data_IF_565826423048
#
_entry.id   IF_565826423048
#
_cell.length_a   1.000
_cell.length_b   1.000
_cell.length_c   1.000
_cell.angle_alpha   90.00
_cell.angle_beta   90.00
_cell.angle_gamma   90.00
#
_symmetry.space_group_name_H-M   'P 1'
#
loop_
_entity.id
_entity.type
_entity.pdbx_description
1 polymer ?
#
# COMPACT_ATOMS: atom_id res chain seq x y z
N UNK A 1 11.90 57.85 20.59
CA UNK A 1 10.42 57.62 21.70
C UNK A 1 9.18 57.32 20.28
N UNK A 2 9.72 56.03 20.34
CA UNK A 2 8.44 54.89 20.38
C UNK A 2 7.62 55.02 19.21
N UNK A 3 7.47 53.70 18.58
CA UNK A 3 7.45 52.64 18.39
C UNK A 3 6.93 52.17 17.06
N UNK A 4 8.26 50.91 16.69
CA UNK A 4 8.28 49.79 15.66
C UNK A 4 8.39 49.28 16.85
N UNK A 5 6.88 48.76 16.60
CA UNK A 5 6.22 47.78 17.55
C UNK A 5 5.16 46.55 17.03
N UNK A 6 5.67 45.59 16.17
CA UNK A 6 5.23 44.39 16.10
C UNK A 6 4.20 44.24 15.86
N UNK A 7 4.17 43.55 13.85
CA UNK A 7 3.50 42.69 13.62
C UNK A 7 4.23 41.86 12.21
N UNK A 8 4.98 40.85 12.65
CA UNK A 8 5.59 40.01 11.42
C UNK A 8 4.44 39.31 11.67
N UNK A 9 3.83 39.13 10.59
CA UNK A 9 2.66 38.15 9.94
C UNK A 9 3.72 36.82 9.70
N UNK A 10 3.55 36.13 10.79
CA UNK A 10 4.45 34.61 10.36
C UNK A 10 3.03 33.90 10.30
N UNK A 11 3.18 33.99 8.93
CA UNK A 11 2.26 32.90 7.60
C UNK A 11 1.96 31.46 8.12
N UNK A 12 1.05 30.76 8.70
CA UNK A 12 1.48 29.47 9.48
C UNK A 12 1.90 28.71 8.24
N UNK A 13 3.49 27.96 8.47
CA UNK A 13 4.10 27.89 7.82
C UNK A 13 3.67 26.12 7.35
N UNK A 14 3.82 25.92 6.35
CA UNK A 14 3.02 24.74 5.66
C UNK A 14 3.39 23.41 6.37
N UNK A 15 2.62 22.48 6.77
CA UNK A 15 3.04 21.37 7.42
C UNK A 15 3.78 20.72 6.84
N UNK A 16 5.07 20.05 7.71
CA UNK A 16 6.25 19.86 7.18
C UNK A 16 5.66 18.26 6.19
N UNK A 17 6.28 18.55 4.73
CA UNK A 17 6.11 17.54 4.06
C UNK A 17 6.41 15.94 4.74
N UNK A 18 5.70 14.90 4.35
CA UNK A 18 6.11 13.80 5.22
C UNK A 18 7.62 13.38 5.03
N UNK A 19 7.88 12.63 5.42
CA UNK A 19 9.47 12.05 5.22
C UNK A 19 8.98 10.87 3.93
N UNK A 20 9.86 10.84 3.13
CA UNK A 20 9.40 10.52 1.86
C UNK A 20 10.25 8.80 2.22
N UNK A 21 9.66 7.77 1.06
CA UNK A 21 10.40 6.32 1.15
C UNK A 21 10.99 6.41 -0.13
N UNK A 22 11.51 5.09 -0.19
CA UNK A 22 11.99 4.71 -0.66
C UNK A 22 11.65 3.77 -2.20
N UNK A 23 11.09 4.24 -3.26
CA UNK A 23 10.18 3.58 -4.04
C UNK A 23 10.27 2.32 -4.45
N UNK A 24 11.15 1.38 -4.29
CA UNK A 24 11.27 0.04 -4.24
C UNK A 24 11.12 -0.74 -3.27
N UNK A 25 10.78 -0.34 -2.04
CA UNK A 25 10.07 -1.05 -0.87
C UNK A 25 8.58 -1.57 -1.34
N UNK A 26 8.15 -0.68 -1.47
CA UNK A 26 6.45 -1.08 -1.75
C UNK A 26 6.61 -2.07 -2.52
N UNK A 27 7.36 -1.63 -4.29
CA UNK A 27 7.90 -2.49 -5.20
C UNK A 27 7.67 -3.70 -4.83
N UNK A 28 8.78 -4.16 -4.47
CA UNK A 28 9.14 -5.59 -3.45
C UNK A 28 8.33 -5.95 -2.86
N UNK A 29 7.83 -4.78 -1.50
CA UNK A 29 6.67 -5.60 -1.08
C UNK A 29 5.48 -6.40 -1.85
N UNK A 30 5.12 -5.60 -2.98
CA UNK A 30 4.56 -6.17 -4.02
C UNK A 30 4.70 -7.60 -4.51
N UNK A 31 5.82 -7.48 -5.13
CA UNK A 31 6.24 -8.87 -5.91
C UNK A 31 5.83 -10.14 -4.94
N UNK A 32 6.37 -9.77 -3.23
CA UNK A 32 6.34 -11.39 -2.39
C UNK A 32 4.75 -10.95 -2.11
N UNK A 33 3.58 -10.42 -2.39
CA UNK A 33 2.29 -10.06 -2.00
C UNK A 33 1.98 -11.06 -3.79
N UNK A 34 1.98 -10.90 -4.58
CA UNK A 34 1.92 -11.11 -6.02
C UNK A 34 2.52 -12.67 -5.85
N UNK A 35 3.71 -13.24 -5.39
CA UNK A 35 3.62 -14.55 -5.16
C UNK A 35 2.68 -15.03 -3.99
N UNK A 36 2.16 -14.79 -3.16
CA UNK A 36 1.61 -14.92 -2.06
C UNK A 36 -0.06 -15.25 -2.66
N UNK A 37 -0.22 -14.43 -3.21
CA UNK A 37 -2.12 -14.55 -4.09
C UNK A 37 -1.43 -15.43 -4.93
N UNK A 38 -0.58 -15.62 -5.72
CA UNK A 38 -0.99 -16.98 -7.03
C UNK A 38 -0.66 -18.26 -6.53
N UNK A 39 -0.10 -18.45 -4.87
CA UNK A 39 -0.25 -19.75 -3.71
C UNK A 39 -1.85 -19.42 -3.23
N UNK A 40 -2.23 -18.57 -2.73
CA UNK A 40 -3.82 -18.32 -2.87
C UNK A 40 -4.35 -19.15 -4.46
N UNK A 41 -4.68 -18.71 -5.52
CA UNK A 41 -5.25 -19.10 -6.49
C UNK A 41 -4.85 -20.54 -6.60
N UNK A 42 -3.78 -21.22 -6.36
CA UNK A 42 -3.39 -22.43 -6.66
C UNK A 42 -4.12 -23.56 -5.88
N UNK A 43 -4.00 -23.01 -4.30
CA UNK A 43 -4.61 -23.62 -3.25
C UNK A 43 -6.59 -23.38 -3.34
N UNK A 44 -6.88 -22.52 -4.53
CA UNK A 44 -8.50 -22.59 -4.75
C UNK A 44 -8.99 -22.48 -3.79
N UNK A 45 -9.91 -22.92 -3.65
CA UNK A 45 -11.34 -23.56 -2.13
C UNK A 45 -10.76 -23.79 -1.35
N UNK A 46 -10.05 -24.41 -1.19
CA UNK A 46 -9.48 -24.71 0.44
C UNK A 46 -9.65 -23.91 1.21
N UNK A 47 -9.32 -24.42 3.13
CA UNK A 47 -9.45 -23.48 3.73
C UNK A 47 -8.05 -23.43 4.09
N UNK A 48 -6.87 -23.81 3.33
CA UNK A 48 -5.20 -23.02 3.11
C UNK A 48 -5.48 -22.03 3.00
N UNK A 49 -5.81 -21.88 1.81
CA UNK A 49 -6.41 -20.90 0.77
C UNK A 49 -7.00 -19.54 1.31
N UNK A 50 -8.36 -19.99 1.95
CA UNK A 50 -8.53 -18.62 2.92
C UNK A 50 -8.06 -18.27 3.95
N UNK A 51 -7.17 -19.01 4.65
CA UNK A 51 -5.88 -18.79 5.96
C UNK A 51 -4.72 -18.15 5.05
N UNK A 52 -4.52 -18.21 4.33
CA UNK A 52 -3.67 -17.29 3.29
C UNK A 52 -3.54 -16.28 2.77
N UNK A 53 -5.37 -16.41 2.66
CA UNK A 53 -5.46 -14.73 1.78
C UNK A 53 -5.88 -13.86 3.19
N UNK A 54 -6.22 -14.38 3.99
CA UNK A 54 -6.40 -13.89 5.63
C UNK A 54 -4.89 -13.15 6.20
N UNK A 55 -4.00 -13.69 6.12
CA UNK A 55 -2.56 -13.59 6.15
C UNK A 55 -2.20 -12.38 5.21
N UNK A 56 -2.70 -12.48 4.26
CA UNK A 56 -2.39 -10.95 2.81
C UNK A 56 -3.51 -10.03 3.24
N UNK A 57 -4.31 -9.79 3.61
CA UNK A 57 -5.35 -8.88 4.18
C UNK A 57 -4.89 -8.13 5.68
N UNK A 58 -4.52 -9.02 6.51
CA UNK A 58 -4.02 -8.94 8.11
C UNK A 58 -2.38 -7.42 7.48
N UNK A 59 -1.68 -8.44 6.62
CA UNK A 59 -0.71 -7.18 5.85
C UNK A 59 -1.04 -6.29 5.01
N UNK A 60 -2.31 -6.04 4.25
CA UNK A 60 -2.96 -5.53 4.04
C UNK A 60 -2.90 -4.06 5.10
N UNK A 61 -3.55 -4.15 5.82
CA UNK A 61 -4.40 -3.80 7.11
C UNK A 61 -3.21 -3.28 7.94
N UNK A 62 -2.30 -3.91 8.55
CA UNK A 62 -0.66 -3.59 8.35
C UNK A 62 -0.42 -2.20 7.80
N UNK A 63 -0.20 -2.40 6.92
CA UNK A 63 -0.05 -1.52 5.76
C UNK A 63 -0.84 0.11 5.59
N UNK A 64 -2.03 -0.12 5.47
CA UNK A 64 -3.27 0.81 5.51
C UNK A 64 -2.68 1.41 6.54
N UNK A 65 -2.81 1.14 7.67
CA UNK A 65 -2.64 1.58 8.72
C UNK A 65 -1.25 2.32 9.32
N UNK A 66 0.00 1.84 9.11
CA UNK A 66 1.45 1.77 9.81
C UNK A 66 1.84 2.58 8.49
N UNK A 67 1.33 2.28 7.38
CA UNK A 67 1.96 2.43 5.95
C UNK A 67 3.23 1.24 5.47
N UNK A 68 3.49 1.32 3.85
CA UNK A 68 3.82 0.49 3.30
C UNK A 68 5.28 -0.25 3.90
N UNK A 69 6.10 0.95 4.53
CA UNK A 69 7.34 0.38 4.56
C UNK A 69 7.17 -0.14 6.23
N UNK A 70 6.02 -0.13 7.26
CA UNK A 70 6.29 -0.87 8.28
C UNK A 70 5.64 -2.21 8.20
N UNK A 71 5.49 -2.57 7.22
CA UNK A 71 4.71 -3.65 7.25
C UNK A 71 6.23 -5.23 7.00
N UNK A 72 5.69 -6.39 7.32
CA UNK A 72 6.62 -7.76 7.21
C UNK A 72 7.31 -7.53 5.60
N UNK A 73 6.58 -7.51 4.27
CA UNK A 73 7.48 -7.53 3.30
C UNK A 73 8.57 -6.50 3.30
N UNK A 74 8.52 -5.13 3.46
CA UNK A 74 8.89 -4.14 3.81
C UNK A 74 10.30 -4.69 4.80
N UNK A 75 10.66 -5.00 5.98
CA UNK A 75 11.59 -5.76 6.58
C UNK A 75 12.23 -6.88 5.83
N UNK A 76 11.59 -7.74 4.73
CA UNK A 76 12.32 -8.32 4.13
C UNK A 76 13.32 -7.64 2.98
N UNK A 77 12.94 -6.43 2.40
CA UNK A 77 13.29 -5.86 1.46
C UNK A 77 14.45 -5.17 2.23
N UNK A 78 14.53 -4.58 3.39
CA UNK A 78 15.09 -4.01 3.86
C UNK A 78 16.53 -4.72 4.43
N UNK A 79 16.43 -5.95 4.91
CA UNK A 79 17.36 -6.63 5.55
C UNK A 79 18.19 -8.07 4.18
N UNK A 80 17.25 -8.09 3.00
CA UNK A 80 17.54 -8.81 2.23
C UNK A 80 18.27 -8.07 0.73
N UNK A 81 17.53 -7.37 0.27
CA UNK A 81 17.08 -6.65 -1.22
C UNK A 81 18.51 -5.61 -0.64
N UNK A 82 17.77 -4.89 0.40
CA UNK A 82 18.45 -3.23 0.30
C UNK A 82 19.92 -3.20 0.22
N UNK A 83 20.47 -4.25 1.33
CA UNK A 83 21.93 -4.50 1.20
C UNK A 83 22.78 -4.87 0.18
N UNK A 84 22.08 -5.39 -0.54
CA UNK A 84 22.51 -6.17 -2.00
C UNK A 84 22.41 -4.87 -2.80
N UNK A 85 21.76 -3.80 -3.06
CA UNK A 85 21.41 -2.66 -3.94
C UNK A 85 21.83 -1.98 -3.68
N UNK A 86 21.95 -1.10 -2.55
CA UNK A 86 22.49 0.05 -2.17
C UNK A 86 21.11 0.81 -2.16
N UNK A 87 21.76 2.14 -0.80
CA UNK A 87 20.47 3.25 -0.30
C UNK A 87 20.37 4.01 -1.98
N UNK A 88 19.26 4.37 -1.98
CA UNK A 88 18.55 5.18 -3.04
C UNK A 88 18.46 6.81 -2.31
N UNK A 89 18.63 8.06 -2.99
CA UNK A 89 18.65 9.33 -2.98
C UNK A 89 17.15 9.70 -3.14
N UNK A 90 16.31 9.07 -4.21
CA UNK A 90 14.92 9.04 -4.57
C UNK A 90 14.14 8.71 -3.33
N UNK A 91 13.14 9.73 -3.14
CA UNK A 91 12.10 9.82 -2.23
C UNK A 91 10.87 9.86 -2.95
N UNK A 92 9.65 8.82 -2.49
CA UNK A 92 8.06 9.07 -2.71
C UNK A 92 7.76 9.44 -1.63
N UNK A 93 6.45 10.54 -2.45
CA UNK A 93 5.49 10.77 -0.65
C UNK A 93 4.82 9.40 -0.58
N UNK A 94 4.97 9.07 1.03
CA UNK A 94 3.86 7.80 1.64
C UNK A 94 2.31 7.69 1.08
N UNK A 95 1.77 8.46 0.94
CA UNK A 95 0.53 8.57 0.86
C UNK A 95 -0.02 7.39 -0.06
N UNK A 96 0.56 7.76 -1.31
CA UNK A 96 -0.24 7.15 -2.74
C UNK A 96 0.05 5.42 -2.07
N UNK A 97 1.24 5.15 -1.68
CA UNK A 97 1.39 3.86 -0.82
C UNK A 97 0.74 3.55 -0.24
N UNK A 98 0.21 3.58 1.16
CA UNK A 98 -0.88 4.17 2.25
C UNK A 98 -2.68 3.99 1.37
N UNK A 99 -2.67 4.48 0.26
CA UNK A 99 -4.07 4.50 -0.08
C UNK A 99 -4.36 3.18 -0.68
N UNK A 100 -3.08 2.37 -1.75
CA UNK A 100 -3.10 1.33 -2.63
C UNK A 100 -3.01 0.11 -1.36
N UNK A 101 -2.72 0.21 -0.22
CA UNK A 101 -2.99 -0.50 0.74
C UNK A 101 -3.94 -0.97 1.27
N UNK A 102 -4.59 0.13 1.74
CA UNK A 102 -6.54 0.18 1.54
C UNK A 102 -7.45 -0.18 0.86
N UNK A 103 -7.18 -0.04 -0.78
CA UNK A 103 -7.81 -0.87 -1.70
C UNK A 103 -7.38 -2.25 -1.37
N UNK A 104 -6.27 -2.71 -1.63
CA UNK A 104 -6.16 -3.95 -1.29
C UNK A 104 -6.86 -4.49 -0.19
N UNK A 105 -6.91 -3.81 1.09
CA UNK A 105 -7.14 -4.13 2.26
C UNK A 105 -9.09 -4.48 1.88
N UNK A 106 -9.45 -4.02 0.97
CA UNK A 106 -10.86 -3.89 0.55
C UNK A 106 -11.64 -4.90 0.08
N UNK A 107 -10.58 -5.36 -1.16
CA UNK A 107 -10.83 -6.40 -1.81
C UNK A 107 -10.37 -7.50 -1.35
N UNK A 108 -9.49 -8.01 -0.85
CA UNK A 108 -9.22 -9.26 0.32
C UNK A 108 -10.02 -9.52 1.61
N UNK A 109 -10.06 -8.13 2.03
CA UNK A 109 -10.91 -8.33 3.17
C UNK A 109 -12.84 -9.03 2.62
N UNK A 110 -12.96 -8.10 1.55
CA UNK A 110 -14.52 -9.00 1.11
C UNK A 110 -14.21 -10.33 1.01
N UNK A 111 -13.41 -11.05 0.02
CA UNK A 111 -12.59 -12.42 -0.34
C UNK A 111 -12.60 -12.97 1.02
N UNK A 112 -11.99 -12.53 2.04
CA UNK A 112 -12.03 -13.34 3.21
C UNK A 112 -13.39 -13.59 3.76
N UNK A 113 -14.35 -12.60 3.95
CA UNK A 113 -15.55 -12.48 4.94
C UNK A 113 -16.43 -13.73 4.07
N UNK A 114 -16.84 -12.55 2.70
CA UNK A 114 -17.57 -14.09 1.66
C UNK A 114 -16.60 -14.97 1.81
N UNK A 115 -15.54 -15.97 2.05
CA UNK A 115 -15.71 -16.84 1.76
C UNK A 115 -15.60 -17.71 3.44
N UNK A 116 -15.54 -17.07 4.65
CA UNK A 116 -15.99 -17.64 6.25
C UNK A 116 -17.48 -17.31 5.77
N UNK A 117 -18.09 -16.70 4.55
CA UNK A 117 -19.55 -17.38 4.60
C UNK A 117 -20.06 -18.01 4.00
N UNK A 118 -19.00 -18.79 3.20
CA UNK A 118 -19.18 -19.81 2.56
C UNK A 118 -19.50 -19.64 1.22
N UNK A 119 -19.57 -18.19 0.75
CA UNK A 119 -19.61 -17.94 -1.01
C UNK A 119 -18.08 -18.60 -1.65
N UNK A 120 -18.68 -19.56 -3.20
CA UNK A 120 -17.85 -20.33 -3.82
C UNK A 120 -17.20 -19.10 -4.43
N UNK A 121 -15.91 -19.20 -4.63
CA UNK A 121 -15.19 -19.08 -5.54
C UNK A 121 -14.65 -16.97 -5.04
N UNK A 122 -15.41 -17.03 -4.09
CA UNK A 122 -14.96 -15.75 -3.34
C UNK A 122 -13.38 -15.47 -2.74
N UNK A 123 -12.90 -16.06 -2.40
CA UNK A 123 -11.24 -16.22 -2.07
C UNK A 123 -10.38 -16.69 -3.22
N UNK A 124 -10.91 -17.05 -4.78
CA UNK A 124 -9.78 -17.09 -5.56
C UNK A 124 -10.31 -15.77 -6.77
N UNK A 125 -11.10 -15.57 -6.60
CA UNK A 125 -11.60 -14.25 -7.17
C UNK A 125 -11.16 -12.81 -6.60
N UNK A 126 -11.25 -12.78 -5.59
CA UNK A 126 -10.59 -11.57 -4.39
C UNK A 126 -9.00 -11.75 -4.79
N UNK A 127 -8.45 -13.23 -4.81
CA UNK A 127 -6.83 -13.04 -4.80
C UNK A 127 -6.89 -12.59 -6.26
N UNK A 128 -7.77 -12.99 -7.41
CA UNK A 128 -7.03 -12.66 -8.75
C UNK A 128 -7.19 -11.34 -9.15
N UNK A 129 -8.05 -10.76 -8.40
CA UNK A 129 -8.14 -9.18 -8.57
C UNK A 129 -6.79 -8.99 -7.91
N UNK A 130 -6.90 -8.80 -6.75
CA UNK A 130 -5.41 -8.44 -5.62
C UNK A 130 -4.61 -9.04 -6.36
N UNK A 131 -4.11 -9.61 -7.35
CA UNK A 131 -3.08 -10.33 -8.13
C UNK A 131 -2.63 -9.67 -8.77
N UNK A 132 -3.66 -9.31 -10.21
CA UNK A 132 -3.65 -8.37 -10.98
C UNK A 132 -2.92 -6.19 -10.61
N UNK A 133 -3.73 -6.48 -9.34
CA UNK A 133 -3.03 -5.47 -8.85
C UNK A 133 -2.06 -4.67 -8.48
N UNK A 134 -1.16 -6.21 -7.26
CA UNK A 134 -0.21 -6.41 -6.95
C UNK A 134 1.16 -6.29 -7.89
N UNK A 135 0.27 -7.18 -9.15
CA UNK A 135 1.52 -7.52 -10.49
C UNK A 135 1.72 -6.22 -11.23
N UNK A 136 0.70 -5.14 -12.00
CA UNK A 136 1.06 -3.82 -12.03
C UNK A 136 2.00 -3.15 -11.38
N UNK A 137 1.44 -3.15 -9.65
CA UNK A 137 2.37 -2.12 -9.04
C UNK A 137 4.01 -2.91 -8.56
N UNK A 138 4.60 -4.23 -8.92
CA UNK A 138 5.46 -4.88 -8.83
C UNK A 138 6.66 -4.56 -9.90
N UNK A 139 5.58 -4.53 -11.02
CA UNK A 139 6.33 -4.50 -13.03
C UNK A 139 6.39 -3.20 -13.67
N UNK A 140 5.55 -2.04 -13.03
CA UNK A 140 5.11 -1.34 -13.98
C UNK A 140 5.85 0.06 -12.92
N UNK A 141 5.62 0.00 -11.91
CA UNK A 141 5.89 0.79 -10.91
C UNK A 141 4.47 1.52 -10.71
N UNK A 142 3.35 1.34 -11.55
CA UNK A 142 2.12 2.32 -11.85
C UNK A 142 1.12 1.26 -10.53
N UNK A 143 1.72 2.23 -9.67
CA UNK A 143 0.36 2.31 -8.36
C UNK A 143 -0.72 2.84 -9.13
N UNK A 144 -1.59 1.86 -9.31
CA UNK A 144 -2.76 2.82 -10.37
C UNK A 144 -3.73 3.32 -9.25
N UNK A 145 -3.16 3.23 -7.83
CA UNK A 145 -3.71 4.15 -6.68
C UNK A 145 -3.20 5.38 -6.63
N UNK A 146 -1.38 5.52 -7.05
CA UNK A 146 -1.16 7.00 -7.15
C UNK A 146 -1.91 7.66 -8.52
N UNK A 147 -2.05 7.05 -9.75
CA UNK A 147 -2.98 7.92 -10.50
C UNK A 147 -4.65 8.39 -10.38
N UNK A 148 -5.22 7.48 -9.43
CA UNK A 148 -6.48 7.12 -8.79
C UNK A 148 -6.56 8.55 -7.86
N UNK A 149 -5.45 8.22 -7.03
CA UNK A 149 -5.31 9.74 -5.56
C UNK A 149 -4.86 10.79 -6.45
N UNK A 150 -3.80 10.81 -7.62
CA UNK A 150 -3.83 12.15 -7.81
C UNK A 150 -5.02 13.04 -8.47
N UNK A 151 -6.06 11.51 -9.73
CA UNK A 151 -6.98 12.50 -10.47
C UNK A 151 -8.17 12.73 -9.32
N UNK A 152 -8.32 11.91 -8.30
CA UNK A 152 -8.90 12.39 -6.70
C UNK A 152 -8.86 13.59 -6.19
N UNK A 153 -7.55 13.50 -6.38
CA UNK A 153 -7.04 15.25 -5.70
C UNK A 153 -7.29 16.25 -6.64
N UNK A 154 -7.11 15.61 -8.06
CA UNK A 154 -7.17 17.02 -8.88
C UNK A 154 -9.06 17.24 -9.12
N UNK A 155 -9.80 16.33 -9.02
CA UNK A 155 -11.93 16.60 -8.94
C UNK A 155 -11.75 16.93 -7.73
N UNK A 156 -11.36 16.48 -6.96
CA UNK A 156 -11.93 16.88 -5.29
C UNK A 156 -11.84 18.49 -5.11
N UNK A 157 -12.96 19.22 -4.79
CA UNK A 157 -13.46 20.48 -4.80
C UNK A 157 -12.41 21.08 -3.45
N UNK A 158 -11.95 21.87 -3.85
CA UNK A 158 -10.93 22.79 -2.87
C UNK A 158 -11.87 23.25 -1.62
N UNK A 159 -11.76 22.71 -0.69
CA UNK A 159 -12.56 23.22 0.56
C UNK A 159 -11.26 23.66 1.88
#
# INVERSE_FOLDING_TARGET
MSDQAGRGDTAPEPPAAPAGIDPRGPRAGAGITALLLAVVILLWTSPAALVLLAVVAASFLVGAVRGAQGTWQAWVYRVVVLPRIGPTAEREDPRPPRFAQAVGLVITGAGVVLGLLGVDGAVPVAAALALVAAVLNAAFGLCLGCELYLLLRRVAPAR
#
